data_IF_628833913841
#
_entry.id   IF_628833913841
#
_cell.length_a   1.000
_cell.length_b   1.000
_cell.length_c   1.000
_cell.angle_alpha   90.00
_cell.angle_beta   90.00
_cell.angle_gamma   90.00
#
_symmetry.space_group_name_H-M   'P 1'
#
loop_
_entity.id
_entity.type
_entity.pdbx_description
1 polymer ?
#
# COMPACT_ATOMS: atom_id res chain seq x y z
N UNK A 1 7.53 23.30 -18.72
CA UNK A 1 6.62 23.18 -18.32
C UNK A 1 6.96 21.99 -17.05
N UNK A 2 6.83 22.50 -15.54
CA UNK A 2 7.13 21.10 -14.61
C UNK A 2 5.69 20.14 -15.20
N UNK A 3 6.10 19.07 -15.50
CA UNK A 3 4.67 18.19 -15.36
C UNK A 3 5.15 17.85 -13.75
N UNK A 4 3.83 18.14 -13.17
CA UNK A 4 3.39 17.87 -11.82
C UNK A 4 2.74 16.43 -11.88
N UNK A 5 3.56 15.50 -11.58
CA UNK A 5 3.51 14.37 -11.41
C UNK A 5 2.18 14.02 -9.39
N UNK A 6 1.23 13.90 -10.12
CA UNK A 6 0.21 13.76 -9.02
C UNK A 6 -0.13 12.92 -8.43
N UNK A 7 0.63 12.49 -7.03
CA UNK A 7 0.76 11.69 -6.36
C UNK A 7 -0.31 11.62 -5.86
N UNK A 8 -1.49 10.95 -5.99
CA UNK A 8 -2.88 11.29 -5.19
C UNK A 8 -2.26 10.69 -3.66
N UNK A 9 -2.37 11.94 -2.60
CA UNK A 9 -2.29 12.05 -1.07
C UNK A 9 -3.28 10.94 -0.48
N UNK A 10 -2.90 9.46 -0.65
CA UNK A 10 -2.80 8.20 -0.18
C UNK A 10 -3.48 8.70 1.76
N UNK A 11 -4.71 9.30 1.92
CA UNK A 11 -5.26 9.24 3.49
C UNK A 11 -5.96 8.07 4.13
N UNK A 12 -5.18 7.75 4.93
CA UNK A 12 -6.23 6.65 5.63
C UNK A 12 -5.00 4.72 5.19
N UNK A 13 -3.63 5.41 5.55
CA UNK A 13 -2.94 4.55 5.56
C UNK A 13 -2.22 4.05 7.62
N UNK A 14 -3.24 4.75 8.17
CA UNK A 14 -2.48 3.93 9.55
C UNK A 14 -3.26 2.71 9.74
N UNK A 15 -2.50 2.01 10.97
CA UNK A 15 -2.83 0.69 11.43
C UNK A 15 -4.52 0.80 11.46
N UNK A 16 -5.30 1.50 11.99
CA UNK A 16 -6.59 1.57 12.45
C UNK A 16 -7.56 1.67 11.47
N UNK A 17 -6.60 2.52 9.94
CA UNK A 17 -7.68 2.57 9.04
C UNK A 17 -7.77 1.42 8.11
N UNK A 18 -6.31 0.68 8.12
CA UNK A 18 -6.52 -0.92 7.18
C UNK A 18 -6.35 -2.12 7.89
N UNK A 19 -6.98 -2.03 8.91
CA UNK A 19 -7.09 -3.03 10.34
C UNK A 19 -8.56 -3.37 10.09
N UNK A 20 -9.35 -4.56 10.14
CA UNK A 20 -10.85 -4.70 10.32
C UNK A 20 -11.39 -4.97 11.93
N UNK A 21 -10.32 -5.22 12.67
CA UNK A 21 -10.57 -5.69 14.32
C UNK A 21 -9.68 -4.87 15.03
N UNK A 22 -9.80 -3.85 15.38
CA UNK A 22 -9.10 -2.51 16.16
C UNK A 22 -8.84 -3.28 17.97
N UNK A 23 -9.63 -4.02 18.08
CA UNK A 23 -9.66 -4.52 19.57
C UNK A 23 -9.90 -6.01 20.38
N UNK A 24 -8.69 -6.22 20.11
CA UNK A 24 -8.22 -7.61 20.41
C UNK A 24 -6.95 -7.47 21.47
N UNK A 25 -6.57 -8.13 22.04
CA UNK A 25 -5.43 -8.39 22.76
C UNK A 25 -4.40 -9.23 22.34
N UNK A 26 -3.19 -9.27 21.85
CA UNK A 26 -2.26 -10.02 21.83
C UNK A 26 -1.88 -11.66 22.52
N UNK A 27 -2.76 -12.69 22.54
CA UNK A 27 -2.50 -13.58 23.05
C UNK A 27 -1.37 -14.26 23.15
N UNK A 28 -1.09 -14.64 24.82
CA UNK A 28 0.32 -15.72 25.27
C UNK A 28 0.92 -16.48 24.55
N UNK A 29 1.66 -16.57 23.91
CA UNK A 29 2.29 -17.24 22.82
C UNK A 29 2.30 -17.49 21.28
N UNK A 30 1.27 -16.24 21.18
CA UNK A 30 1.10 -16.04 19.55
C UNK A 30 2.88 -16.07 18.73
N UNK A 31 1.90 -17.03 17.48
CA UNK A 31 3.12 -17.12 16.53
C UNK A 31 3.01 -16.45 15.63
N UNK A 32 4.25 -16.03 14.58
CA UNK A 32 4.60 -15.03 13.62
C UNK A 32 3.46 -15.39 12.35
N UNK A 33 2.55 -15.05 11.84
CA UNK A 33 1.54 -16.13 11.23
C UNK A 33 2.54 -16.02 9.56
N UNK A 34 1.97 -16.77 9.19
CA UNK A 34 2.57 -17.40 7.37
C UNK A 34 1.97 -15.83 6.74
N UNK A 35 2.79 -15.01 6.26
CA UNK A 35 2.27 -14.19 5.13
C UNK A 35 2.84 -14.58 3.81
N UNK A 36 1.24 -14.52 2.80
CA UNK A 36 1.76 -14.60 2.05
C UNK A 36 2.33 -13.34 1.34
N UNK A 37 3.39 -13.34 0.22
CA UNK A 37 4.40 -12.82 -0.03
C UNK A 37 3.99 -11.96 -0.92
N UNK A 38 3.96 -10.58 -0.84
CA UNK A 38 4.28 -9.56 -1.84
C UNK A 38 5.27 -9.49 -2.81
N UNK A 39 5.76 -10.21 -4.29
CA UNK A 39 6.76 -10.31 -5.00
C UNK A 39 6.88 -8.66 -5.45
N UNK A 40 6.25 -7.92 -5.63
CA UNK A 40 6.48 -6.37 -6.36
C UNK A 40 5.17 -6.51 -7.37
N UNK A 41 4.10 -7.11 -7.24
CA UNK A 41 3.18 -7.27 -8.48
C UNK A 41 1.91 -7.09 -7.67
N UNK A 42 0.91 -6.24 -8.31
CA UNK A 42 -0.58 -6.30 -8.26
C UNK A 42 -0.99 -5.51 -7.28
N UNK A 43 -1.88 -5.18 -6.22
CA UNK A 43 -2.40 -3.83 -5.46
C UNK A 43 -1.79 -4.40 -4.16
N UNK A 44 -0.83 -2.79 -3.86
CA UNK A 44 -0.01 -2.83 -3.17
C UNK A 44 -0.79 -2.63 -1.55
N UNK A 45 -2.39 -2.21 -1.76
CA UNK A 45 -3.08 -1.45 -0.77
C UNK A 45 -3.84 -2.33 -0.04
N UNK A 46 -4.09 -3.33 -1.44
CA UNK A 46 -4.69 -5.06 -0.83
C UNK A 46 -3.64 -5.80 -0.11
N UNK A 47 -2.41 -5.63 -0.14
CA UNK A 47 -1.47 -6.39 0.41
C UNK A 47 -1.13 -5.39 2.17
N UNK A 48 -1.33 -4.12 1.88
CA UNK A 48 -1.33 -3.88 3.40
C UNK A 48 -2.36 -4.14 4.25
N UNK A 49 -3.81 -4.11 3.58
CA UNK A 49 -4.61 -4.57 4.23
C UNK A 49 -4.98 -5.98 4.87
N UNK A 50 -4.57 -6.58 4.14
CA UNK A 50 -4.14 -8.27 4.20
C UNK A 50 -3.26 -8.30 5.56
N UNK A 51 -2.26 -7.79 5.32
CA UNK A 51 -1.12 -7.68 6.04
C UNK A 51 -1.70 -7.49 7.50
N UNK A 52 -2.21 -6.23 8.32
CA UNK A 52 -2.55 -5.03 8.97
C UNK A 52 -3.65 -6.54 9.51
N UNK A 53 -4.70 -7.07 9.00
CA UNK A 53 -5.59 -8.12 9.35
C UNK A 53 -4.91 -8.74 9.93
N UNK A 54 -3.36 -9.88 10.07
CA UNK A 54 -2.86 -10.60 10.61
C UNK A 54 -2.46 -10.12 11.80
N UNK A 55 -2.56 -9.08 12.01
CA UNK A 55 -2.21 -8.59 13.05
C UNK A 55 -3.19 -8.12 14.28
N UNK A 56 -4.72 -8.74 14.06
CA UNK A 56 -5.85 -8.71 14.38
C UNK A 56 -5.70 -9.23 16.18
N UNK A 57 -5.32 -7.45 17.20
CA UNK A 57 -4.93 -8.62 18.67
C UNK A 57 -3.42 -7.60 18.60
N UNK A 58 -2.50 -7.67 17.94
CA UNK A 58 -0.98 -7.11 18.05
C UNK A 58 -0.97 -5.39 17.83
N UNK A 59 -1.94 -5.13 17.81
CA UNK A 59 -2.23 -3.36 16.87
C UNK A 59 -2.06 -2.36 17.47
N UNK A 60 -1.14 -2.17 18.22
CA UNK A 60 -0.48 -1.15 18.94
C UNK A 60 1.25 -1.23 19.13
N UNK A 61 1.90 -2.16 18.84
CA UNK A 61 3.57 -2.27 18.24
C UNK A 61 3.70 -1.46 16.81
N UNK A 62 3.92 -0.38 16.91
CA UNK A 62 4.23 0.18 15.52
C UNK A 62 5.45 -0.71 14.79
N UNK A 63 6.63 -0.43 15.82
CA UNK A 63 7.82 -0.86 15.60
C UNK A 63 7.81 -2.62 15.03
N UNK A 64 7.43 -2.87 15.77
CA UNK A 64 6.91 -5.11 15.49
C UNK A 64 6.61 -4.53 14.32
N UNK A 65 5.19 -3.96 14.12
CA UNK A 65 4.54 -4.22 12.80
C UNK A 65 5.54 -3.76 11.50
N UNK A 66 6.05 -2.93 11.88
CA UNK A 66 7.19 -2.48 10.70
C UNK A 66 8.09 -3.28 10.75
N UNK A 67 8.56 -4.21 11.68
CA UNK A 67 9.63 -5.31 11.70
C UNK A 67 9.31 -6.06 11.04
N UNK A 68 8.18 -6.84 11.16
CA UNK A 68 7.66 -8.04 10.46
C UNK A 68 7.47 -7.65 9.16
N UNK A 69 7.32 -6.43 8.82
CA UNK A 69 6.67 -6.32 7.01
C UNK A 69 7.59 -7.22 6.45
N UNK A 70 8.78 -6.91 6.67
CA UNK A 70 9.52 -7.52 6.00
C UNK A 70 9.40 -8.82 5.12
N UNK A 71 8.83 -9.82 6.42
CA UNK A 71 8.54 -11.34 5.86
C UNK A 71 7.43 -11.49 5.17
N UNK A 72 6.74 -10.21 5.06
CA UNK A 72 5.16 -10.26 3.66
C UNK A 72 6.07 -9.76 2.57
N UNK A 73 7.26 -9.74 2.39
CA UNK A 73 7.92 -9.13 1.18
C UNK A 73 8.63 -10.57 0.25
N UNK A 74 8.83 -10.56 -0.53
CA UNK A 74 9.78 -11.43 -1.49
C UNK A 74 10.27 -10.34 -3.38
N UNK A 75 11.14 -11.10 -3.71
CA UNK A 75 11.50 -10.69 -4.74
C UNK A 75 12.02 -9.72 -4.73
N UNK A 76 11.26 -8.31 -5.51
CA UNK A 76 11.76 -7.11 -6.10
C UNK A 76 11.53 -5.94 -5.09
N UNK A 77 9.77 -6.78 -4.35
CA UNK A 77 9.48 -5.85 -3.15
C UNK A 77 10.28 -5.79 -1.77
N UNK A 78 11.26 -7.31 -1.93
CA UNK A 78 12.26 -7.47 -0.51
C UNK A 78 13.29 -6.60 -1.06
N UNK A 79 13.96 -6.44 -2.58
CA UNK A 79 14.98 -5.91 -2.64
C UNK A 79 15.14 -4.36 -2.77
N UNK A 80 13.41 -3.65 -2.95
CA UNK A 80 13.09 -2.32 -2.42
C UNK A 80 13.01 -1.99 -1.29
N UNK A 81 12.91 -2.99 0.17
CA UNK A 81 12.65 -2.64 1.15
C UNK A 81 13.84 -2.58 1.95
N UNK A 82 14.79 -3.33 0.86
CA UNK A 82 16.39 -3.48 1.98
C UNK A 82 17.36 -2.75 0.98
N UNK A 83 17.02 -2.13 0.22
CA UNK A 83 17.94 -1.28 -1.16
C UNK A 83 17.57 0.17 -0.23
N UNK A 84 16.54 0.55 0.42
CA UNK A 84 16.31 1.54 1.64
C UNK A 84 17.75 1.73 2.33
N UNK A 85 18.72 2.57 1.98
CA UNK A 85 20.02 2.65 2.53
C UNK A 85 19.58 3.87 3.69
N UNK A 86 19.39 3.58 4.80
CA UNK A 86 19.49 4.38 5.94
C UNK A 86 18.38 5.05 6.31
N UNK A 87 17.18 4.99 5.38
CA UNK A 87 16.13 5.99 6.14
C UNK A 87 14.72 5.23 6.79
N UNK A 88 14.50 5.32 7.39
CA UNK A 88 13.79 6.82 8.39
C UNK A 88 12.77 6.27 8.55
N UNK A 89 11.62 5.55 7.98
CA UNK A 89 10.69 5.36 8.41
C UNK A 89 10.43 5.06 10.70
N UNK A 90 9.81 6.70 10.40
CA UNK A 90 9.76 6.95 12.59
C UNK A 90 8.54 6.00 12.47
N UNK A 91 7.23 6.24 11.62
CA UNK A 91 6.21 5.16 12.03
C UNK A 91 5.77 4.52 11.01
N UNK A 92 4.61 3.52 11.45
CA UNK A 92 4.09 2.33 10.05
C UNK A 92 3.44 3.39 8.99
N UNK A 93 2.79 4.27 9.09
CA UNK A 93 2.26 5.13 8.18
C UNK A 93 3.39 5.98 6.98
N UNK A 94 4.48 6.38 7.71
CA UNK A 94 5.33 6.33 6.69
C UNK A 94 5.89 5.48 6.20
N UNK A 95 6.01 4.25 5.95
CA UNK A 95 6.62 3.05 5.40
C UNK A 95 5.30 2.41 4.56
N UNK A 96 3.68 2.62 5.32
CA UNK A 96 3.38 1.86 4.42
C UNK A 96 2.89 3.22 2.84
N UNK A 97 3.00 4.58 3.65
CA UNK A 97 3.04 5.68 2.00
C UNK A 97 4.15 4.96 1.25
N UNK A 98 5.24 4.97 1.31
CA UNK A 98 6.23 4.77 0.70
C UNK A 98 6.53 3.60 -0.31
N UNK A 99 5.59 2.31 0.24
CA UNK A 99 5.27 1.28 0.27
C UNK A 99 4.31 1.65 -1.21
N UNK A 100 3.11 2.05 -1.14
CA UNK A 100 2.36 2.37 -1.57
C UNK A 100 2.48 2.99 -3.38
N UNK A 101 3.13 4.13 -2.57
CA UNK A 101 3.58 4.83 -3.81
C UNK A 101 4.67 4.35 -5.06
N UNK A 102 5.86 3.73 -4.12
CA UNK A 102 6.27 3.09 -5.16
C UNK A 102 5.75 1.98 -5.89
N UNK A 103 5.07 0.93 -5.41
CA UNK A 103 3.90 -0.16 -5.97
C UNK A 103 3.28 0.49 -6.58
N UNK A 104 2.25 1.58 -7.04
CA UNK A 104 1.11 1.89 -7.23
C UNK A 104 1.56 1.79 -8.80
N UNK A 105 2.41 2.35 -9.13
CA UNK A 105 2.49 1.88 -10.79
C UNK A 105 2.42 -0.15 -11.17
N UNK A 106 2.73 -0.35 -10.63
CA UNK A 106 2.62 -1.92 -10.79
C UNK A 106 1.00 -2.82 -10.28
N UNK A 107 0.14 -1.67 -9.93
CA UNK A 107 -1.48 -1.94 -10.65
C UNK A 107 -1.49 -1.86 -12.09
N UNK A 108 -1.69 -2.69 -12.79
CA UNK A 108 -2.28 -3.13 -13.97
C UNK A 108 -3.75 -1.94 -13.36
N UNK A 109 -3.70 -0.31 -14.25
CA UNK A 109 -4.43 0.18 -13.95
C UNK A 109 -5.85 -0.64 -14.91
N UNK A 110 -6.76 -1.60 -14.08
CA UNK A 110 -7.60 -1.71 -14.29
C UNK A 110 -8.40 -0.66 -13.87
N UNK A 111 -9.16 0.66 -14.59
CA UNK A 111 -9.65 1.36 -14.33
C UNK A 111 -10.69 0.65 -13.66
N UNK A 112 -11.27 1.43 -12.30
CA UNK A 112 -12.42 1.00 -11.32
C UNK A 112 -13.16 1.83 -12.28
N UNK A 113 -14.49 1.64 -11.26
CA UNK A 113 -15.83 2.42 -11.73
C UNK A 113 -15.56 3.98 -11.40
N UNK A 114 -15.22 4.09 -10.14
CA UNK A 114 -14.55 5.36 -9.64
C UNK A 114 -13.89 6.12 -10.05
N UNK A 115 -12.56 5.51 -11.04
CA UNK A 115 -11.78 6.21 -11.67
C UNK A 115 -11.93 6.73 -12.82
N UNK A 116 -12.92 5.76 -13.76
CA UNK A 116 -13.84 6.68 -14.79
C UNK A 116 -14.49 7.60 -14.55
N UNK A 117 -15.24 7.89 -13.73
CA UNK A 117 -16.61 8.45 -12.88
C UNK A 117 -15.43 10.21 -13.03
N UNK A 118 -13.93 9.95 -12.53
CA UNK A 118 -12.85 11.03 -12.63
C UNK A 118 -12.47 11.76 -13.70
N UNK A 119 -12.73 10.38 -15.11
CA UNK A 119 -12.26 11.06 -16.46
C UNK A 119 -12.90 11.81 -17.12
N UNK A 120 -12.60 13.20 -16.80
CA UNK A 120 -13.42 13.98 -17.76
C UNK A 120 -12.92 14.55 -19.14
N UNK A 121 -14.04 14.52 -20.03
CA UNK A 121 -13.16 15.01 -21.27
C UNK A 121 -12.90 16.63 -21.60
N UNK A 122 -11.08 16.39 -21.69
CA UNK A 122 -10.70 17.40 -21.55
C UNK A 122 -11.32 18.68 -22.98
N UNK A 123 -11.08 20.07 -22.91
CA UNK A 123 -11.68 21.09 -23.71
C UNK A 123 -10.74 21.28 -24.99
N UNK A 124 -9.61 20.06 -25.12
CA UNK A 124 -8.27 20.29 -26.66
C UNK A 124 -8.71 18.76 -26.77
N UNK A 125 -9.24 18.08 -26.42
CA UNK A 125 -9.30 16.63 -26.92
C UNK A 125 -10.84 16.02 -27.68
N UNK A 126 -10.40 15.52 -28.91
CA UNK A 126 -11.70 14.82 -29.28
C UNK A 126 -12.37 13.85 -29.04
N UNK A 127 -14.23 13.91 -29.45
CA UNK A 127 -15.07 12.59 -28.59
C UNK A 127 -14.36 11.17 -28.96
N UNK A 128 -13.48 11.08 -29.89
CA UNK A 128 -12.97 9.68 -30.24
C UNK A 128 -11.95 9.65 -29.46
N UNK A 129 -11.01 10.39 -29.14
CA UNK A 129 -9.76 10.61 -28.44
C UNK A 129 -9.97 9.91 -26.98
N UNK A 130 -11.03 11.08 -26.84
CA UNK A 130 -11.48 10.49 -25.41
C UNK A 130 -12.35 8.92 -25.14
N UNK A 131 -13.24 8.20 -26.20
CA UNK A 131 -13.99 6.99 -26.26
C UNK A 131 -12.80 5.91 -26.32
N UNK A 132 -11.63 6.07 -26.64
CA UNK A 132 -10.47 5.50 -26.72
C UNK A 132 -9.20 5.28 -25.41
N UNK A 133 -9.45 6.20 -24.66
CA UNK A 133 -8.81 6.16 -23.19
C UNK A 133 -8.92 5.13 -22.26
#
# INVERSE_FOLDING_TARGET
MKELHYIPEVDGLSYEDLCIHLNLDLPEGFKVPKFDTFEGTGNPLAHLRAYCDQFVGVGKNEALLMRLFSRSLSRDALKWFTSQEIRQWSSWSTLAKDFVEWFAYNVEIVPDRYSLERINRKSTESYREYAYR
#
